data_IF_584961740496
#
_entry.id   IF_584961740496
#
_cell.length_a   1.000
_cell.length_b   1.000
_cell.length_c   1.000
_cell.angle_alpha   90.00
_cell.angle_beta   90.00
_cell.angle_gamma   90.00
#
_symmetry.space_group_name_H-M   'P 1'
#
loop_
_entity.id
_entity.type
_entity.pdbx_description
1 polymer ?
#
# COMPACT_ATOMS: atom_id res chain seq x y z
N UNK A 1 1.39 -1.60 -2.60
CA UNK A 1 1.44 -2.93 -2.61
C UNK A 1 0.07 -3.00 -1.98
N UNK A 2 -0.32 -3.97 -2.95
CA UNK A 2 -1.85 -4.81 -2.32
C UNK A 2 -3.06 -3.60 -2.69
N UNK A 3 -3.18 -2.64 -2.95
CA UNK A 3 -4.01 -1.73 -3.09
C UNK A 3 -3.90 -1.25 -4.11
N UNK A 4 -3.23 -0.34 -4.71
CA UNK A 4 -3.17 0.75 -6.03
C UNK A 4 -2.60 -0.13 -7.41
N UNK A 5 -1.90 -1.52 -7.10
CA UNK A 5 -1.71 -2.70 -7.69
C UNK A 5 -1.66 -3.81 -6.76
N UNK A 6 -2.53 -4.71 -7.56
CA UNK A 6 -2.45 -6.25 -6.99
C UNK A 6 -1.69 -7.03 -6.52
N UNK A 7 -0.27 -6.64 -6.89
CA UNK A 7 0.91 -7.78 -6.18
C UNK A 7 1.68 -7.02 -5.44
N UNK A 8 2.43 -7.93 -4.08
CA UNK A 8 3.20 -7.32 -3.56
C UNK A 8 4.44 -7.13 -4.24
N UNK A 9 5.04 -5.94 -4.80
CA UNK A 9 5.77 -5.43 -5.42
C UNK A 9 7.63 -6.06 -5.15
N UNK A 10 7.74 -6.00 -4.02
CA UNK A 10 9.08 -6.84 -3.37
C UNK A 10 8.81 -8.15 -3.56
N UNK A 11 7.80 -9.47 -3.11
CA UNK A 11 8.00 -10.27 -3.26
C UNK A 11 8.18 -10.93 -5.07
N UNK A 12 7.06 -10.16 -5.63
CA UNK A 12 6.81 -10.57 -7.11
C UNK A 12 8.30 -10.14 -7.79
N UNK A 13 8.98 -8.73 -7.05
CA UNK A 13 9.95 -8.23 -8.70
C UNK A 13 10.96 -8.70 -7.60
N UNK A 14 11.17 -9.35 -6.90
CA UNK A 14 12.83 -9.50 -5.85
C UNK A 14 12.83 -10.62 -5.18
N UNK A 15 11.77 -11.47 -5.49
CA UNK A 15 11.65 -13.19 -4.77
C UNK A 15 12.31 -12.77 -3.37
N UNK A 16 11.56 -12.09 -3.06
CA UNK A 16 11.97 -11.36 -1.61
C UNK A 16 11.29 -12.49 -0.41
N UNK A 17 12.40 -13.14 0.06
CA UNK A 17 11.68 -14.57 0.99
C UNK A 17 11.78 -14.19 2.37
N UNK A 18 11.77 -12.84 2.69
CA UNK A 18 12.19 -12.85 4.32
C UNK A 18 10.93 -12.79 4.81
N UNK A 19 11.21 -13.20 6.11
CA UNK A 19 10.11 -13.60 7.12
C UNK A 19 10.10 -12.37 7.83
N UNK A 20 10.87 -11.17 8.12
CA UNK A 20 10.82 -10.22 8.58
C UNK A 20 9.21 -8.97 8.58
N UNK A 21 9.15 -9.59 7.44
CA UNK A 21 8.04 -8.43 7.04
C UNK A 21 6.84 -8.92 6.78
N UNK A 22 6.64 -9.95 7.63
CA UNK A 22 5.21 -10.15 7.46
C UNK A 22 3.67 -9.13 8.20
N UNK A 23 3.64 -8.16 7.39
CA UNK A 23 3.12 -7.03 8.28
C UNK A 23 3.87 -6.13 9.26
N UNK A 24 4.73 -6.24 9.35
CA UNK A 24 5.33 -5.14 10.56
C UNK A 24 6.06 -4.34 10.03
N UNK A 25 5.79 -3.44 9.70
CA UNK A 25 6.63 -1.42 9.30
C UNK A 25 6.37 -0.80 10.80
N UNK A 26 6.07 -1.06 11.97
CA UNK A 26 5.99 0.07 12.81
C UNK A 26 7.01 0.75 13.03
N UNK A 27 7.88 0.29 13.47
CA UNK A 27 9.43 1.11 13.83
C UNK A 27 10.48 1.42 12.89
N UNK A 28 11.24 1.99 13.64
CA UNK A 28 12.51 2.50 12.55
C UNK A 28 13.45 1.42 12.66
N UNK A 29 13.16 0.50 13.73
CA UNK A 29 14.39 -0.85 13.65
C UNK A 29 13.96 -1.85 12.27
N UNK A 30 12.80 -1.96 12.15
CA UNK A 30 12.46 -2.92 11.58
C UNK A 30 12.50 -2.05 9.76
N UNK A 31 12.56 -1.04 9.88
CA UNK A 31 12.89 -0.15 8.24
C UNK A 31 14.71 -0.25 8.05
N UNK A 32 14.71 0.35 9.04
CA UNK A 32 16.85 -0.52 9.22
C UNK A 32 17.11 -1.76 8.60
N UNK A 33 16.47 -2.90 9.58
CA UNK A 33 16.44 -4.24 9.24
C UNK A 33 16.45 -4.12 7.65
N UNK A 34 15.26 -4.00 6.95
CA UNK A 34 14.84 -4.19 5.38
C UNK A 34 15.63 -3.16 5.01
N UNK A 35 15.86 -1.93 5.34
CA UNK A 35 17.23 -1.79 4.29
C UNK A 35 18.54 -1.99 4.13
N UNK A 36 18.66 -2.81 5.28
CA UNK A 36 19.90 -4.06 5.06
C UNK A 36 19.79 -4.38 4.31
N UNK A 37 18.48 -5.40 4.11
CA UNK A 37 18.16 -6.68 3.57
C UNK A 37 18.53 -6.54 1.93
N UNK A 38 17.80 -5.05 1.64
CA UNK A 38 17.43 -4.52 0.04
C UNK A 38 18.96 -4.45 -0.11
N UNK A 39 20.05 -3.78 0.37
CA UNK A 39 21.19 -4.19 -0.34
C UNK A 39 21.40 -5.64 -0.97
N UNK A 40 21.03 -6.36 -0.69
CA UNK A 40 21.42 -7.84 -1.43
C UNK A 40 20.46 -8.26 -2.14
N UNK A 41 19.38 -7.48 -2.30
CA UNK A 41 18.00 -7.73 -3.04
C UNK A 41 18.56 -7.80 -4.72
N UNK A 42 17.89 -8.74 -5.00
CA UNK A 42 17.84 -8.16 -6.68
C UNK A 42 16.76 -8.15 -7.70
N UNK A 43 16.42 -6.65 -8.56
CA UNK A 43 15.26 -6.91 -9.00
C UNK A 43 14.83 -7.38 -10.51
N UNK A 44 14.38 -8.06 -11.01
CA UNK A 44 13.76 -8.63 -11.77
C UNK A 44 13.08 -7.66 -12.51
N UNK A 45 13.66 -6.83 -13.66
CA UNK A 45 12.64 -5.81 -13.88
C UNK A 45 11.86 -6.08 -15.39
N UNK A 46 11.77 -7.55 -15.48
CA UNK A 46 11.39 -8.27 -16.78
C UNK A 46 9.94 -8.65 -16.16
N UNK A 47 9.64 -9.19 -14.56
CA UNK A 47 8.13 -8.93 -13.75
C UNK A 47 7.65 -7.23 -13.72
N UNK A 48 7.92 -5.91 -14.23
CA UNK A 48 7.45 -4.92 -13.86
C UNK A 48 6.35 -5.04 -14.91
N UNK A 49 6.27 -5.70 -16.00
CA UNK A 49 5.52 -5.56 -17.29
C UNK A 49 4.07 -6.27 -16.51
N UNK A 50 4.69 -7.32 -15.36
CA UNK A 50 3.25 -7.93 -15.19
C UNK A 50 2.71 -7.80 -13.96
N UNK A 51 3.36 -6.65 -13.73
CA UNK A 51 2.65 -5.77 -12.53
C UNK A 51 1.04 -5.61 -12.65
N UNK A 52 -0.03 -5.99 -12.48
CA UNK A 52 -1.60 -5.58 -12.21
C UNK A 52 -1.52 -4.49 -11.77
N UNK A 53 -2.38 -3.20 -12.26
CA UNK A 53 -3.22 -2.44 -11.58
C UNK A 53 -4.15 -2.64 -10.75
N UNK A 54 -5.04 -2.32 -9.67
CA UNK A 54 -5.90 -2.90 -9.26
C UNK A 54 -6.99 -1.42 -9.80
N UNK A 55 -7.88 -1.50 -10.56
CA UNK A 55 -9.02 -0.94 -11.05
C UNK A 55 -9.67 -0.22 -9.87
N UNK A 56 -10.13 -1.49 -9.37
CA UNK A 56 -11.31 -1.02 -8.17
C UNK A 56 -10.93 0.60 -7.13
N UNK A 57 -9.36 1.07 -6.53
CA UNK A 57 -9.01 1.86 -6.60
C UNK A 57 -8.65 2.88 -7.83
N UNK A 58 -7.93 1.83 -8.46
CA UNK A 58 -7.29 3.19 -9.30
C UNK A 58 -8.30 4.00 -9.80
N UNK A 59 -9.10 3.58 -10.35
CA UNK A 59 -10.97 4.63 -11.04
C UNK A 59 -11.06 5.73 -10.41
N UNK A 60 -11.48 5.22 -8.99
CA UNK A 60 -11.69 6.71 -8.54
C UNK A 60 -10.13 7.71 -7.62
N UNK A 61 -9.37 7.05 -7.20
CA UNK A 61 -8.25 7.92 -6.96
C UNK A 61 -7.77 8.60 -8.31
N UNK A 62 -7.37 8.40 -9.48
CA UNK A 62 -6.97 8.76 -10.82
C UNK A 62 -7.86 9.95 -11.41
N UNK A 63 -9.18 10.12 -10.54
CA UNK A 63 -10.15 11.12 -11.11
C UNK A 63 -9.66 12.48 -9.88
N UNK A 64 -8.89 12.27 -9.29
CA UNK A 64 -8.55 13.09 -8.58
C UNK A 64 -6.80 12.93 -7.94
N UNK A 65 -6.11 14.45 -7.57
CA UNK A 65 -5.15 14.66 -7.01
C UNK A 65 -4.72 13.57 -6.10
N UNK A 66 -3.83 12.58 -6.61
CA UNK A 66 -3.28 11.87 -5.37
C UNK A 66 -1.72 11.10 -5.76
N UNK A 67 -1.41 10.90 -4.38
CA UNK A 67 -0.25 10.76 -4.03
C UNK A 67 -0.25 8.61 -3.52
N UNK A 68 1.00 7.65 -3.90
CA UNK A 68 1.24 6.80 -3.45
C UNK A 68 2.34 7.03 -2.34
N UNK A 69 2.13 6.43 -1.02
CA UNK A 69 3.02 5.89 -0.36
C UNK A 69 3.16 4.64 0.03
N UNK A 70 4.83 4.19 -0.01
CA UNK A 70 4.86 2.76 -0.19
C UNK A 70 6.03 2.77 0.86
N UNK A 71 6.13 1.59 1.94
CA UNK A 71 7.20 1.38 2.20
C UNK A 71 8.33 0.23 1.47
N UNK A 72 8.17 -0.10 0.25
CA UNK A 72 8.86 -0.51 -0.50
C UNK A 72 10.27 0.41 -1.14
N UNK A 73 10.94 -0.27 -2.27
CA UNK A 73 11.77 0.11 -3.10
C UNK A 73 11.42 1.32 -3.51
N UNK A 74 12.13 2.32 -3.12
CA UNK A 74 12.25 3.77 -3.90
C UNK A 74 12.24 3.03 -5.30
N UNK A 75 13.36 2.57 -6.14
CA UNK A 75 13.73 2.69 -7.82
C UNK A 75 13.19 1.94 -8.27
N UNK A 76 12.52 0.42 -7.70
CA UNK A 76 11.37 -0.52 -7.87
C UNK A 76 9.99 0.19 -8.41
N UNK A 77 9.44 1.34 -7.70
CA UNK A 77 8.13 1.69 -7.52
C UNK A 77 8.62 3.11 -8.39
N UNK A 78 9.56 3.67 -8.45
CA UNK A 78 9.90 4.64 -9.73
C UNK A 78 9.23 3.71 -10.95
N UNK A 79 10.44 2.41 -11.68
CA UNK A 79 9.73 1.93 -12.66
C UNK A 79 8.34 1.51 -12.78
N UNK A 80 7.54 1.28 -11.71
CA UNK A 80 6.72 0.26 -11.68
C UNK A 80 5.55 2.02 -11.82
N UNK A 81 5.88 3.05 -11.38
CA UNK A 81 4.68 4.37 -11.92
C UNK A 81 5.39 4.47 -13.45
N UNK A 82 6.63 4.32 -13.67
CA UNK A 82 6.48 4.67 -15.29
C UNK A 82 5.84 3.77 -16.06
N UNK A 83 5.90 2.53 -15.69
CA UNK A 83 5.56 1.85 -16.80
C UNK A 83 4.20 1.41 -17.06
N UNK A 84 3.40 2.16 -15.65
CA UNK A 84 2.10 1.72 -15.23
C UNK A 84 1.49 3.71 -15.45
N UNK A 85 2.01 4.61 -15.84
CA UNK A 85 1.25 5.79 -16.00
C UNK A 85 0.96 5.83 -14.49
N UNK A 86 1.50 5.43 -13.10
CA UNK A 86 0.86 6.42 -11.52
C UNK A 86 1.46 7.91 -11.86
N UNK A 87 0.89 8.45 -11.10
CA UNK A 87 1.22 9.72 -10.47
C UNK A 87 2.17 9.90 -9.26
N UNK A 88 2.14 11.25 -8.66
CA UNK A 88 3.58 10.75 -7.36
C UNK A 88 3.82 10.03 -6.84
N UNK A 89 4.86 9.54 -6.85
CA UNK A 89 4.71 7.98 -5.60
C UNK A 89 5.85 8.52 -4.61
N UNK A 90 5.93 8.46 -3.96
CA UNK A 90 7.19 8.55 -2.33
C UNK A 90 7.26 6.95 -2.00
N UNK A 91 8.67 6.21 -2.17
CA UNK A 91 8.74 5.19 -1.87
C UNK A 91 10.13 4.75 -1.07
N UNK A 92 9.87 4.32 -0.03
CA UNK A 92 11.21 4.19 0.86
C UNK A 92 11.00 3.11 2.15
N UNK A 93 11.94 2.06 2.79
CA UNK A 93 11.73 1.59 3.55
C UNK A 93 11.64 2.25 4.90
N UNK A 94 11.81 3.88 4.94
CA UNK A 94 11.35 4.41 5.59
C UNK A 94 10.07 5.01 6.00
N UNK A 95 8.92 4.89 4.72
CA UNK A 95 8.16 4.59 5.20
C UNK A 95 6.95 4.14 6.14
N UNK A 96 7.06 3.64 7.43
CA UNK A 96 6.44 2.97 8.29
C UNK A 96 5.17 3.86 8.54
N UNK A 97 4.18 2.75 9.22
CA UNK A 97 2.58 3.37 9.73
C UNK A 97 3.05 4.67 10.35
N UNK A 98 3.69 4.88 11.50
CA UNK A 98 4.02 6.70 12.02
C UNK A 98 3.73 7.47 10.63
N UNK A 99 5.01 7.20 9.30
CA UNK A 99 4.64 8.37 8.62
C UNK A 99 3.81 8.38 7.77
N UNK A 100 3.28 7.22 7.46
CA UNK A 100 1.86 7.44 7.11
C UNK A 100 1.06 8.35 7.67
N UNK A 101 1.16 8.28 8.78
CA UNK A 101 -0.22 8.77 9.46
C UNK A 101 0.26 10.27 9.58
N UNK A 102 1.71 10.75 9.85
CA UNK A 102 2.14 11.95 10.12
C UNK A 102 1.76 12.98 8.83
N UNK A 103 1.91 12.14 7.70
CA UNK A 103 1.56 12.50 6.23
C UNK A 103 0.11 13.18 6.42
N UNK A 104 -0.43 12.10 6.56
CA UNK A 104 -2.28 12.51 6.60
C UNK A 104 -2.40 13.54 7.46
N UNK A 105 -1.97 13.36 8.77
CA UNK A 105 -1.93 14.44 9.63
C UNK A 105 -1.82 15.83 9.43
N UNK A 106 -0.59 16.09 8.74
CA UNK A 106 -0.10 17.48 8.72
C UNK A 106 -0.60 17.69 7.09
N UNK A 107 -1.09 17.11 6.56
CA UNK A 107 -2.13 17.60 5.29
C UNK A 107 -3.36 18.16 5.58
N UNK A 108 -3.98 17.25 6.54
CA UNK A 108 -5.56 17.98 7.10
C UNK A 108 -5.13 19.22 7.82
N UNK A 109 -4.16 19.11 8.88
CA UNK A 109 -3.88 20.46 9.78
C UNK A 109 -3.72 21.98 8.40
N UNK A 110 -2.79 21.51 7.21
CA UNK A 110 -2.87 22.51 6.18
C UNK A 110 -4.44 23.08 5.43
N UNK A 111 -5.30 22.03 5.65
CA UNK A 111 -6.17 22.16 5.23
C UNK A 111 -6.81 21.60 3.59
N UNK A 112 -6.34 20.17 3.70
CA UNK A 112 -6.36 18.89 2.44
C UNK A 112 -7.33 18.27 3.56
N UNK A 113 -8.78 18.10 2.53
CA UNK A 113 -9.47 16.91 3.08
C UNK A 113 -8.93 15.63 1.96
N UNK A 114 -8.66 14.91 2.78
CA UNK A 114 -7.57 13.55 2.61
C UNK A 114 -8.93 12.37 2.77
N UNK A 115 -8.52 11.64 1.59
CA UNK A 115 -8.87 10.19 1.25
C UNK A 115 -8.18 9.15 1.47
N UNK A 116 -7.47 8.39 2.33
CA UNK A 116 -6.72 6.94 2.20
C UNK A 116 -6.96 5.75 1.77
N UNK A 117 -6.48 5.30 1.12
CA UNK A 117 -6.48 3.67 0.64
C UNK A 117 -5.39 3.00 1.43
N UNK A 118 -5.76 1.52 1.77
CA UNK A 118 -5.02 0.81 2.40
C UNK A 118 -5.15 -0.71 2.42
N UNK A 119 -4.39 -1.81 2.61
CA UNK A 119 -5.11 -3.26 2.74
C UNK A 119 -4.62 -3.70 4.26
N UNK A 120 -3.46 -3.01 4.90
CA UNK A 120 -2.90 -3.71 5.71
C UNK A 120 -2.92 -3.23 7.50
N UNK A 121 -2.49 -3.76 8.78
CA UNK A 121 -2.42 -2.99 9.70
C UNK A 121 -1.38 -1.86 9.45
N UNK A 122 -0.47 -1.65 8.62
CA UNK A 122 0.49 -0.35 8.34
C UNK A 122 -0.03 0.61 8.35
N UNK A 123 -1.03 0.54 7.39
CA UNK A 123 -2.12 1.40 7.03
C UNK A 123 -3.13 2.12 7.98
N UNK A 124 -3.46 1.51 9.04
CA UNK A 124 -4.56 1.64 9.71
C UNK A 124 -4.59 3.14 10.47
N UNK A 125 -3.83 3.62 11.23
CA UNK A 125 -3.27 4.63 11.54
C UNK A 125 -4.08 6.26 10.90
N UNK A 126 -2.82 6.00 9.65
CA UNK A 126 -3.41 6.39 8.58
C UNK A 126 -4.61 6.52 7.87
N UNK A 127 -5.32 5.39 7.58
CA UNK A 127 -6.74 5.28 7.13
C UNK A 127 -7.69 6.05 8.34
N UNK A 128 -7.52 5.81 9.75
CA UNK A 128 -8.34 6.70 10.53
C UNK A 128 -8.04 7.56 11.27
N UNK A 129 -6.68 8.44 10.62
CA UNK A 129 -6.87 9.78 10.67
C UNK A 129 -7.35 11.07 9.68
N UNK A 130 -7.40 9.80 7.94
CA UNK A 130 -8.30 10.83 7.18
C UNK A 130 -9.31 10.83 7.20
N UNK A 131 -10.13 11.80 6.66
CA UNK A 131 -11.07 12.38 6.52
C UNK A 131 -12.06 10.84 6.22
N UNK A 132 -12.22 10.31 5.85
CA UNK A 132 -12.11 8.66 4.78
C UNK A 132 -11.06 8.08 4.62
N UNK A 133 -11.12 6.88 5.68
CA UNK A 133 -10.27 5.53 5.47
C UNK A 133 -10.78 4.11 4.63
N UNK A 134 -10.44 3.64 3.61
CA UNK A 134 -11.12 2.84 2.66
C UNK A 134 -9.65 1.77 2.97
N UNK A 135 -10.23 0.44 3.13
CA UNK A 135 -9.69 -0.83 3.25
C UNK A 135 -9.92 -1.66 2.36
N UNK A 136 -8.94 -1.63 1.23
CA UNK A 136 -9.17 -2.96 0.68
C UNK A 136 -8.93 -4.06 0.86
N UNK A 137 -10.14 -5.38 0.79
CA UNK A 137 -10.34 -6.20 1.36
C UNK A 137 -10.02 -7.49 -0.05
N UNK A 138 -10.59 -6.93 -1.36
CA UNK A 138 -10.14 -7.41 -2.10
C UNK A 138 -11.39 -9.29 -1.98
N UNK A 139 -10.24 -10.00 -2.21
CA UNK A 139 -11.22 -11.56 -2.19
C UNK A 139 -10.94 -12.29 -0.19
N UNK A 140 -9.66 -11.47 -0.17
CA UNK A 140 -9.26 -12.18 1.79
C UNK A 140 -8.67 -10.94 2.35
N UNK A 141 -9.17 -10.80 3.33
CA UNK A 141 -8.49 -9.73 4.28
C UNK A 141 -6.76 -9.87 4.57
N UNK A 142 -6.40 -9.47 4.72
CA UNK A 142 -4.79 -9.59 5.30
C UNK A 142 -4.69 -9.83 6.74
N UNK A 143 -3.76 -11.09 6.51
CA UNK A 143 -3.79 -11.41 7.78
C UNK A 143 -3.19 -10.52 9.03
N UNK A 144 -2.64 -9.50 8.61
CA UNK A 144 -2.23 -8.74 9.75
C UNK A 144 -3.42 -7.47 10.47
N UNK A 145 -4.55 -7.99 10.14
CA UNK A 145 -5.77 -7.22 10.64
C UNK A 145 -6.51 -7.92 11.28
N UNK A 146 -5.86 -9.57 11.22
CA UNK A 146 -6.74 -10.69 12.38
C UNK A 146 -7.18 -10.04 13.16
N UNK A 147 -7.02 -9.36 14.67
CA UNK A 147 -6.73 -8.90 15.69
C UNK A 147 -7.78 -7.37 15.37
N UNK A 148 -7.63 -6.56 14.53
CA UNK A 148 -7.90 -5.50 14.51
C UNK A 148 -9.33 -5.10 14.48
N UNK A 149 -9.86 -3.91 15.06
CA UNK A 149 -10.79 -3.44 15.34
C UNK A 149 -10.93 -2.50 13.69
N UNK A 150 -11.82 -2.71 12.92
CA UNK A 150 -12.08 -2.14 11.84
C UNK A 150 -12.95 -1.32 11.66
N UNK A 151 -13.62 -0.37 12.45
CA UNK A 151 -14.77 0.55 12.70
C UNK A 151 -14.55 1.31 12.02
N UNK A 152 -15.32 2.15 11.97
CA UNK A 152 -15.11 3.29 10.65
C UNK A 152 -14.79 3.01 9.47
N UNK A 153 -14.17 2.46 8.68
CA UNK A 153 -13.28 2.06 7.83
C UNK A 153 -14.20 1.52 6.99
N UNK A 154 -14.14 2.70 5.51
CA UNK A 154 -14.96 1.65 4.48
C UNK A 154 -14.58 0.58 3.58
N UNK A 155 -15.27 -0.48 3.58
CA UNK A 155 -14.85 -1.69 2.77
C UNK A 155 -14.60 -1.89 1.17
N UNK A 156 -13.74 -1.99 0.65
CA UNK A 156 -13.53 -2.21 -0.88
C UNK A 156 -13.48 -3.73 -1.26
N UNK A 157 -13.97 -4.02 -1.73
CA UNK A 157 -14.34 -5.64 -2.09
C UNK A 157 -13.72 -5.55 -3.94
N UNK A 158 -13.61 -7.02 -4.02
CA UNK A 158 -13.27 -7.10 -5.43
C UNK A 158 -14.66 -7.55 -6.22
N UNK A 159 -15.04 -6.90 -7.08
CA UNK A 159 -16.20 -7.28 -7.79
C UNK A 159 -16.96 -8.75 -8.20
N UNK A 160 -15.82 -9.89 -8.35
CA UNK A 160 -15.89 -11.30 -8.58
C UNK A 160 -16.57 -11.27 -7.30
N UNK A 161 -16.37 -10.91 -6.04
CA UNK A 161 -16.58 -11.21 -4.85
C UNK A 161 -18.45 -10.65 -4.70
N UNK A 162 -18.81 -10.04 -5.22
CA UNK A 162 -19.80 -9.33 -4.94
C UNK A 162 -20.81 -9.61 -5.87
N UNK A 163 -20.28 -10.53 -7.15
CA UNK A 163 -21.04 -11.26 -8.13
C UNK A 163 -21.35 -12.67 -7.47
N UNK A 164 -20.63 -13.32 -6.89
CA UNK A 164 -20.67 -14.63 -6.55
C UNK A 164 -21.46 -14.09 -5.08
N UNK A 165 -21.87 -13.05 -4.18
CA UNK A 165 -22.52 -13.33 -3.19
C UNK A 165 -23.59 -12.62 -3.26
N UNK A 166 -24.55 -12.45 -4.65
CA UNK A 166 -25.65 -12.13 -5.55
C UNK A 166 -26.45 -13.76 -6.17
N UNK A 167 -25.84 -14.70 -6.30
CA UNK A 167 -26.40 -16.13 -6.55
C UNK A 167 -26.28 -16.58 -5.08
#
# INVERSE_FOLDING_TARGET
>A
DKTIIIQDSYRFCCNGKTKIFDGDFYTGYQSFLFEKELQTASIDKSKIAEITINNEVYDIVASNNYVVLSSGIKDLWSDIANAKNLGTIFASPYISADVKYYVVKQLREHGYTIFAYGDSKIDLYMLREADKGFLYIGKQISRSLKNESLSGLVPIYDHSLVILADE
#
